data_IF_068737433132
#
_entry.id   IF_068737433132
#
_cell.length_a   1.000
_cell.length_b   1.000
_cell.length_c   1.000
_cell.angle_alpha   90.00
_cell.angle_beta   90.00
_cell.angle_gamma   90.00
#
_symmetry.space_group_name_H-M   'P 1'
#
loop_
_entity.id
_entity.type
_entity.pdbx_description
1 polymer ?
#
# COMPACT_ATOMS: atom_id res chain seq x y z
N UNK A 1 -11.64 7.97 22.99
CA UNK A 1 -10.88 7.99 21.64
C UNK A 1 -11.64 9.30 20.66
N UNK A 2 -10.74 9.91 19.55
CA UNK A 2 -11.10 10.44 18.87
C UNK A 2 -11.33 9.51 17.48
N UNK A 3 -12.45 9.54 16.55
CA UNK A 3 -12.91 8.77 15.39
C UNK A 3 -11.47 9.45 14.47
N UNK A 4 -11.13 10.77 14.28
CA UNK A 4 -10.17 11.11 13.68
C UNK A 4 -8.79 10.72 13.58
N UNK A 5 -8.10 10.35 14.84
CA UNK A 5 -7.10 9.61 15.18
C UNK A 5 -7.08 8.04 14.93
N UNK A 6 -8.55 7.03 14.85
CA UNK A 6 -8.47 6.14 14.37
C UNK A 6 -8.65 6.31 12.99
N UNK A 7 -9.07 7.37 12.11
CA UNK A 7 -8.95 7.24 10.72
C UNK A 7 -7.47 7.35 10.41
N UNK A 8 -6.49 8.08 11.01
CA UNK A 8 -5.06 8.37 10.58
C UNK A 8 -4.35 7.60 10.71
N UNK A 9 -4.85 6.42 11.62
CA UNK A 9 -4.21 5.09 12.07
C UNK A 9 -4.68 4.23 10.47
N UNK A 10 -5.59 4.32 10.32
CA UNK A 10 -6.27 3.13 9.21
C UNK A 10 -5.56 3.76 7.61
N UNK A 11 -5.47 5.18 7.60
CA UNK A 11 -4.37 5.48 6.38
C UNK A 11 -3.17 5.32 6.29
N UNK A 12 -2.52 4.80 7.25
CA UNK A 12 -1.38 4.88 7.57
C UNK A 12 -0.94 3.78 7.41
N UNK A 13 -2.26 2.69 7.74
CA UNK A 13 -1.90 0.98 7.46
C UNK A 13 -1.73 0.74 5.91
N UNK A 14 -2.18 1.42 5.40
CA UNK A 14 -2.28 1.16 3.15
C UNK A 14 -1.23 1.81 3.09
N UNK A 15 -0.70 2.82 3.45
CA UNK A 15 0.72 3.34 3.12
C UNK A 15 1.86 2.20 3.56
N UNK A 16 1.93 1.53 4.63
CA UNK A 16 2.95 0.61 5.31
C UNK A 16 2.40 -0.78 4.21
N UNK A 17 0.84 -0.84 4.09
CA UNK A 17 0.89 -2.53 3.18
C UNK A 17 1.39 -2.16 1.79
N UNK A 18 1.61 -1.04 1.13
CA UNK A 18 1.77 -0.35 -0.38
C UNK A 18 3.30 -0.76 -0.07
N UNK A 19 3.83 -0.37 0.67
CA UNK A 19 5.35 -0.20 0.87
C UNK A 19 5.83 -1.74 0.63
N UNK A 20 5.28 -2.59 1.89
CA UNK A 20 5.43 -4.20 2.21
C UNK A 20 5.29 -4.53 1.16
N UNK A 21 4.49 -4.29 0.22
CA UNK A 21 4.63 -5.41 -1.20
C UNK A 21 5.59 -4.86 -2.03
N UNK A 22 5.43 -3.55 -2.50
CA UNK A 22 6.28 -3.25 -3.29
C UNK A 22 7.99 -3.50 -2.79
N UNK A 23 8.39 -3.39 -1.54
CA UNK A 23 9.78 -4.30 -1.20
C UNK A 23 9.60 -5.74 -1.10
N UNK A 24 8.84 -6.48 -1.34
CA UNK A 24 8.68 -8.18 -1.74
C UNK A 24 8.63 -8.04 -3.41
N UNK A 25 8.18 -7.02 -4.36
CA UNK A 25 8.15 -7.48 -5.58
C UNK A 25 9.56 -6.94 -5.97
N UNK A 26 10.54 -5.93 -5.49
CA UNK A 26 11.84 -5.90 -5.55
C UNK A 26 12.61 -7.36 -5.06
N UNK A 27 12.58 -8.11 -4.26
CA UNK A 27 12.82 -8.97 -3.80
C UNK A 27 12.92 -9.96 -4.75
N UNK A 28 11.30 -10.43 -5.30
CA UNK A 28 10.89 -11.36 -5.96
C UNK A 28 12.06 -11.00 -7.76
N UNK A 29 12.31 -9.22 -7.93
CA UNK A 29 12.83 -9.70 -9.10
C UNK A 29 14.05 -9.95 -8.86
N UNK A 30 14.88 -9.13 -7.71
CA UNK A 30 16.31 -10.32 -8.11
C UNK A 30 16.51 -11.26 -8.07
N UNK A 31 15.65 -11.57 -7.00
CA UNK A 31 15.77 -13.75 -6.68
C UNK A 31 15.27 -14.34 -8.51
N UNK A 32 14.99 -13.39 -9.52
CA UNK A 32 14.38 -13.89 -11.08
C UNK A 32 13.01 -14.66 -11.17
N UNK A 33 12.25 -14.52 -9.64
CA UNK A 33 10.83 -15.09 -9.88
C UNK A 33 9.67 -13.79 -10.66
N UNK A 34 9.54 -13.71 -11.92
CA UNK A 34 9.02 -12.15 -12.62
C UNK A 34 7.32 -12.76 -12.31
N UNK A 35 6.79 -13.30 -11.66
CA UNK A 35 5.41 -13.64 -11.81
C UNK A 35 4.78 -13.37 -10.37
N UNK A 36 5.89 -13.63 -9.20
CA UNK A 36 5.82 -13.19 -7.59
C UNK A 36 6.16 -11.97 -7.95
N UNK A 37 6.92 -11.19 -8.40
CA UNK A 37 7.03 -9.81 -8.64
C UNK A 37 6.50 -9.17 -9.32
N UNK A 38 5.44 -9.58 -10.16
CA UNK A 38 4.40 -8.87 -11.33
C UNK A 38 2.91 -9.05 -10.29
N UNK A 39 2.75 -9.90 -9.02
CA UNK A 39 1.82 -10.00 -8.31
C UNK A 39 2.29 -9.02 -7.23
N UNK A 40 3.11 -8.82 -6.46
CA UNK A 40 3.34 -7.89 -5.50
C UNK A 40 3.03 -7.01 -6.14
N UNK A 41 4.11 -6.56 -7.42
CA UNK A 41 3.79 -4.69 -7.82
C UNK A 41 2.42 -4.44 -7.56
N UNK A 42 1.60 -5.23 -8.62
CA UNK A 42 0.18 -4.77 -8.63
C UNK A 42 -0.75 -4.64 -7.80
N UNK A 43 -0.28 -5.42 -6.32
CA UNK A 43 -0.81 -5.29 -5.16
C UNK A 43 -0.82 -3.80 -4.32
N UNK A 44 0.89 -3.54 -4.31
CA UNK A 44 1.05 -2.54 -3.90
C UNK A 44 0.58 -1.15 -4.25
N UNK A 45 0.51 -1.21 -6.05
CA UNK A 45 -0.32 -0.07 -6.66
C UNK A 45 -2.13 0.07 -5.62
N UNK A 46 -2.58 -1.36 -6.00
CA UNK A 46 -4.00 -1.01 -5.04
C UNK A 46 -3.98 -0.39 -3.93
N UNK A 47 -3.22 -1.07 -3.23
CA UNK A 47 -2.94 -0.24 -1.54
C UNK A 47 -2.66 1.01 -2.05
N UNK A 48 -1.62 1.81 -2.92
CA UNK A 48 -1.10 3.07 -2.78
C UNK A 48 -2.24 4.03 -3.08
N UNK A 49 -3.30 2.82 -4.34
CA UNK A 49 -4.71 3.98 -4.70
C UNK A 49 -5.47 3.98 -3.70
N UNK A 50 -5.59 3.08 -2.96
CA UNK A 50 -6.80 2.84 -1.71
C UNK A 50 -6.24 4.35 -0.73
N UNK A 51 -5.16 4.46 -0.53
CA UNK A 51 -4.72 5.65 0.25
C UNK A 51 -4.75 6.72 0.13
N UNK A 52 -4.44 6.99 -1.36
CA UNK A 52 -4.72 8.12 -2.29
C UNK A 52 -6.31 8.88 -2.29
N UNK A 53 -6.96 7.55 -2.50
CA UNK A 53 -8.53 8.03 -2.51
C UNK A 53 -8.58 8.64 -0.97
N UNK A 54 -8.62 7.74 0.15
CA UNK A 54 -8.65 7.91 1.31
C UNK A 54 -8.27 9.29 1.78
N UNK A 55 -7.15 9.95 1.47
CA UNK A 55 -6.66 10.95 1.90
C UNK A 55 -7.43 12.19 1.08
N UNK A 56 -7.48 12.12 0.09
CA UNK A 56 -8.42 12.92 -1.09
C UNK A 56 -9.86 12.82 -0.29
N UNK A 57 -10.48 11.56 0.12
CA UNK A 57 -11.80 11.78 0.70
C UNK A 57 -11.91 13.12 2.05
N UNK A 58 -10.42 12.28 2.78
CA UNK A 58 -10.62 13.57 3.97
C UNK A 58 -10.55 15.16 4.14
N UNK A 59 -9.88 15.55 3.12
CA UNK A 59 -9.89 16.45 2.66
C UNK A 59 -10.82 17.26 1.90
N UNK A 60 -12.21 16.75 1.28
CA UNK A 60 -13.01 17.22 1.28
C UNK A 60 -13.89 17.66 2.45
#
# INVERSE_FOLDING_TARGET
>A
MSRKFDSIKRTRVLLNLALDHFHQSQHFENSGDLEDARYELATAEEYRDMYWYRVKSETR
#
